data_IF_353875700632
#
_entry.id   IF_353875700632
#
_cell.length_a   1.000
_cell.length_b   1.000
_cell.length_c   1.000
_cell.angle_alpha   90.00
_cell.angle_beta   90.00
_cell.angle_gamma   90.00
#
_symmetry.space_group_name_H-M   'P 1'
#
loop_
_entity.id
_entity.type
_entity.pdbx_description
1 polymer ?
#
# COMPACT_ATOMS: atom_id res chain seq x y z
N UNK A 1 -2.61 -22.76 21.67
CA UNK A 1 -1.71 -21.84 21.08
C UNK A 1 -0.64 -22.29 19.71
N UNK A 2 -1.26 -21.40 18.86
CA UNK A 2 -0.36 -21.77 17.44
C UNK A 2 0.09 -20.64 17.74
N UNK A 3 1.42 -20.96 16.88
CA UNK A 3 2.75 -20.01 16.99
C UNK A 3 2.34 -18.31 16.52
N UNK A 4 3.49 -17.96 16.55
CA UNK A 4 3.86 -16.90 16.32
C UNK A 4 4.64 -16.26 14.95
N UNK A 5 3.94 -16.74 13.92
CA UNK A 5 4.37 -15.98 12.37
C UNK A 5 4.47 -14.78 12.77
N UNK A 6 5.83 -13.95 12.18
CA UNK A 6 5.46 -12.52 12.28
C UNK A 6 4.52 -12.25 11.03
N UNK A 7 3.61 -11.58 11.20
CA UNK A 7 2.68 -11.61 10.51
C UNK A 7 3.40 -11.46 9.50
N UNK A 8 3.11 -12.10 8.09
CA UNK A 8 3.16 -11.61 6.92
C UNK A 8 2.50 -10.19 6.16
N UNK A 9 3.26 -9.31 5.29
CA UNK A 9 2.46 -8.13 4.76
C UNK A 9 1.30 -8.80 4.48
N UNK A 10 -0.08 -8.22 4.23
CA UNK A 10 -1.55 -8.21 4.30
C UNK A 10 -1.48 -8.53 2.67
N UNK A 11 -0.56 -7.65 2.34
CA UNK A 11 0.08 -7.50 0.18
C UNK A 11 0.10 -8.59 -0.09
N UNK A 12 1.22 -9.49 0.63
CA UNK A 12 1.99 -10.57 0.45
C UNK A 12 0.87 -11.95 0.45
N UNK A 13 0.05 -11.72 1.99
CA UNK A 13 -0.91 -13.04 1.84
C UNK A 13 -1.74 -12.83 0.47
N UNK A 14 -2.28 -11.58 -0.05
CA UNK A 14 -3.10 -11.63 -0.95
C UNK A 14 -3.00 -12.27 -2.13
N UNK A 15 -1.58 -11.71 -2.67
CA UNK A 15 -1.12 -11.86 -3.77
C UNK A 15 -0.45 -13.72 -3.38
N UNK A 16 0.00 -13.89 -2.53
CA UNK A 16 -0.29 -15.43 -2.45
C UNK A 16 -1.31 -15.86 -2.68
N UNK A 17 -2.14 -15.72 -2.50
CA UNK A 17 -3.71 -16.75 -2.34
C UNK A 17 -4.14 -16.53 -3.73
N UNK A 18 -4.22 -15.54 -4.60
CA UNK A 18 -4.39 -15.01 -5.73
C UNK A 18 -3.40 -15.98 -6.82
N UNK A 19 -2.08 -15.70 -6.57
CA UNK A 19 -1.20 -16.84 -7.34
C UNK A 19 -1.53 -18.12 -7.00
N UNK A 20 -1.64 -18.91 -5.96
CA UNK A 20 -2.54 -20.41 -5.50
C UNK A 20 -3.62 -20.48 -5.86
N UNK A 21 -4.69 -19.94 -6.66
CA UNK A 21 -6.04 -19.88 -6.78
C UNK A 21 -6.43 -20.64 -7.92
N UNK A 22 -7.04 -21.85 -7.96
CA UNK A 22 -6.90 -23.30 -9.15
C UNK A 22 -7.88 -22.08 -10.52
N UNK A 23 -8.44 -21.33 -10.16
CA UNK A 23 -9.37 -20.71 -11.03
C UNK A 23 -8.80 -19.16 -11.78
N UNK A 24 -7.82 -18.44 -11.50
CA UNK A 24 -7.33 -17.65 -12.11
C UNK A 24 -6.68 -18.02 -13.23
N UNK A 25 -6.20 -17.03 -14.31
CA UNK A 25 -5.74 -17.04 -15.27
C UNK A 25 -4.33 -16.75 -15.41
N UNK A 26 -3.53 -17.69 -16.03
CA UNK A 26 -1.88 -17.30 -15.72
C UNK A 26 -1.25 -16.06 -15.73
N UNK A 27 -1.94 -14.88 -16.93
CA UNK A 27 -1.52 -13.25 -16.62
C UNK A 27 -1.79 -12.87 -15.22
N UNK A 28 -2.83 -13.47 -14.34
CA UNK A 28 -3.25 -12.86 -13.25
C UNK A 28 -2.25 -13.40 -12.38
N UNK A 29 -1.41 -14.84 -12.36
CA UNK A 29 -0.23 -15.44 -11.70
C UNK A 29 0.90 -14.02 -11.61
N UNK A 30 0.93 -13.68 -13.02
CA UNK A 30 2.21 -12.68 -13.59
C UNK A 30 1.92 -11.89 -12.65
N UNK A 31 0.72 -11.08 -12.73
CA UNK A 31 0.56 -9.83 -12.12
C UNK A 31 0.64 -10.01 -10.37
N UNK A 32 0.40 -11.05 -9.82
CA UNK A 32 0.70 -11.07 -8.58
C UNK A 32 1.95 -11.47 -8.04
N UNK A 33 3.05 -11.93 -9.00
CA UNK A 33 4.55 -12.25 -8.70
C UNK A 33 5.06 -10.57 -9.53
N UNK A 34 4.24 -10.07 -9.97
CA UNK A 34 4.65 -8.46 -9.93
C UNK A 34 4.79 -7.42 -8.65
N UNK A 35 3.03 -7.81 -8.52
CA UNK A 35 2.53 -7.19 -7.38
C UNK A 35 3.89 -7.67 -5.65
N UNK A 36 4.20 -8.69 -5.58
CA UNK A 36 5.20 -9.45 -4.52
C UNK A 36 6.58 -8.65 -4.87
N UNK A 37 6.75 -8.16 -5.81
CA UNK A 37 8.22 -7.47 -6.16
C UNK A 37 7.96 -6.21 -5.95
N UNK A 38 6.93 -5.63 -6.29
CA UNK A 38 6.78 -4.07 -5.48
C UNK A 38 6.36 -3.97 -4.32
N UNK A 39 5.97 -5.00 -3.60
CA UNK A 39 5.69 -4.82 -2.20
C UNK A 39 7.01 -4.90 -1.16
N UNK A 40 7.82 -5.81 -1.88
CA UNK A 40 9.49 -6.22 -1.52
C UNK A 40 10.23 -4.78 -2.00
N UNK A 41 10.14 -3.68 -2.93
CA UNK A 41 10.65 -2.65 -3.22
C UNK A 41 10.62 -1.48 -2.84
N UNK A 42 8.70 -1.23 -1.92
CA UNK A 42 8.70 -0.49 -1.56
C UNK A 42 9.12 -0.78 0.02
N UNK A 43 9.18 -1.82 0.75
CA UNK A 43 9.73 -2.43 1.89
C UNK A 43 11.17 -1.83 1.84
N UNK A 44 11.88 -2.13 0.90
CA UNK A 44 13.17 -1.38 0.70
C UNK A 44 13.53 -0.16 0.18
N UNK A 45 12.83 0.72 -0.32
CA UNK A 45 12.61 1.98 -0.26
C UNK A 45 12.49 3.26 0.84
N UNK A 46 11.44 2.39 1.71
CA UNK A 46 11.09 2.74 3.21
C UNK A 46 11.76 2.77 3.78
N UNK A 47 13.14 1.45 3.93
CA UNK A 47 14.40 1.96 5.02
C UNK A 47 15.49 2.35 4.25
N UNK A 48 15.47 2.43 3.14
CA UNK A 48 17.28 2.68 2.38
C UNK A 48 16.58 4.32 1.94
N UNK A 49 15.76 4.57 1.43
CA UNK A 49 15.07 6.14 1.28
C UNK A 49 14.41 6.82 1.98
N UNK A 50 13.38 6.58 2.41
CA UNK A 50 12.10 6.74 2.89
C UNK A 50 12.60 7.20 4.02
N UNK A 51 12.95 6.94 5.54
CA UNK A 51 13.35 6.72 6.26
C UNK A 51 14.45 7.71 6.51
N UNK A 52 15.97 7.57 5.93
CA UNK A 52 16.70 8.97 5.84
C UNK A 52 16.46 9.82 5.28
N UNK A 53 15.65 10.04 4.43
CA UNK A 53 15.30 11.32 3.52
C UNK A 53 14.05 12.55 3.53
N UNK A 54 13.06 11.68 4.40
CA UNK A 54 12.05 12.14 4.45
C UNK A 54 11.70 12.58 5.96
N UNK A 55 11.21 13.97 6.25
CA UNK A 55 10.44 14.25 7.54
C UNK A 55 9.43 13.34 8.25
N UNK A 56 9.18 13.26 8.94
CA UNK A 56 7.87 12.13 9.72
C UNK A 56 6.74 12.29 8.72
N UNK A 57 5.89 13.49 8.56
CA UNK A 57 5.03 13.66 8.00
C UNK A 57 4.66 13.47 6.49
N UNK A 58 5.74 13.66 6.07
CA UNK A 58 6.30 13.66 4.55
C UNK A 58 5.90 11.63 3.82
N UNK A 59 6.88 11.41 5.18
CA UNK A 59 6.94 9.68 5.28
C UNK A 59 5.49 9.21 5.76
N UNK A 60 4.76 9.46 6.37
CA UNK A 60 3.37 9.14 7.08
C UNK A 60 2.71 9.26 5.82
N UNK A 61 2.70 10.17 4.90
CA UNK A 61 1.51 10.36 4.39
C UNK A 61 2.04 9.17 2.85
N UNK A 62 2.89 9.31 2.34
CA UNK A 62 3.57 8.15 1.76
C UNK A 62 2.90 7.30 2.14
N UNK A 63 2.87 6.63 3.52
CA UNK A 63 2.85 5.05 3.63
C UNK A 63 1.16 4.86 4.23
N UNK A 64 0.50 6.17 4.66
CA UNK A 64 -1.13 6.11 4.48
C UNK A 64 -1.21 5.65 3.02
N UNK A 65 -0.95 6.57 1.83
CA UNK A 65 -0.94 5.97 0.35
C UNK A 65 -0.63 4.70 0.28
N UNK A 66 0.33 4.08 0.57
CA UNK A 66 0.58 2.63 0.65
C UNK A 66 -0.50 1.59 1.05
N UNK A 67 -0.72 1.87 2.14
CA UNK A 67 -1.86 1.38 3.22
C UNK A 67 -3.57 1.03 2.34
N UNK A 68 -3.84 2.76 2.09
CA UNK A 68 -4.57 2.47 0.70
C UNK A 68 -4.67 1.61 -0.35
N UNK A 69 -3.53 1.09 -1.07
CA UNK A 69 -3.76 -0.22 -2.11
C UNK A 69 -3.10 -1.26 -1.54
N UNK A 70 -3.03 -1.10 0.21
CA UNK A 70 -3.02 -3.15 0.60
C UNK A 70 -4.70 -3.10 0.52
N UNK A 71 -5.76 -2.13 1.24
CA UNK A 71 -6.96 -2.21 1.01
C UNK A 71 -7.73 -2.44 -0.33
N UNK A 72 -7.67 -1.25 -0.58
CA UNK A 72 -7.54 -1.90 -2.46
C UNK A 72 -7.52 -3.23 -3.21
N UNK A 73 -6.20 -3.66 -2.26
CA UNK A 73 -6.17 -5.15 -2.53
C UNK A 73 -6.46 -6.18 -2.19
N UNK A 74 -7.13 -5.82 -1.19
CA UNK A 74 -7.71 -6.94 -0.08
C UNK A 74 -9.24 -7.20 -0.31
N UNK A 75 -9.81 -6.05 -0.25
CA UNK A 75 -11.57 -5.69 -1.19
C UNK A 75 -11.82 -5.91 -2.37
N UNK A 76 -10.85 -5.97 -3.39
CA UNK A 76 -11.01 -6.24 -4.65
C UNK A 76 -10.85 -8.11 -4.71
N UNK A 77 -9.90 -8.33 -3.63
CA UNK A 77 -9.84 -9.93 -3.54
C UNK A 77 -11.03 -10.51 -3.30
N UNK A 78 -11.80 -10.05 -2.34
CA UNK A 78 -12.59 -10.24 -1.57
C UNK A 78 -13.91 -10.31 -2.54
N UNK A 79 -13.85 -9.45 -3.23
CA UNK A 79 -15.24 -8.80 -4.54
C UNK A 79 -14.84 -10.41 -5.39
N UNK A 80 -13.81 -10.79 -5.49
CA UNK A 80 -13.18 -11.88 -6.73
C UNK A 80 -14.09 -13.23 -5.75
N UNK A 81 -13.34 -13.79 -4.70
CA UNK A 81 -14.14 -14.65 -4.17
C UNK A 81 -15.37 -14.98 -3.96
N UNK A 82 -15.77 -14.05 -3.45
CA UNK A 82 -17.87 -13.61 -3.53
C UNK A 82 -18.43 -13.76 -5.00
N UNK A 83 -17.56 -13.37 -5.98
CA UNK A 83 -18.35 -13.85 -7.07
C UNK A 83 -18.54 -12.42 -7.59
N UNK A 84 -18.61 -11.13 -6.81
CA UNK A 84 -19.07 -9.52 -6.93
C UNK A 84 -18.18 -9.06 -8.40
N UNK A 85 -17.66 -9.66 -8.51
CA UNK A 85 -15.92 -8.99 -10.10
C UNK A 85 -15.80 -10.83 -10.58
N UNK A 86 -16.17 -10.77 -11.98
CA UNK A 86 -15.44 -11.78 -12.78
C UNK A 86 -13.98 -11.63 -12.98
N UNK A 87 -13.79 -12.55 -13.86
CA UNK A 87 -11.85 -13.14 -13.82
C UNK A 87 -11.57 -11.96 -14.89
N UNK A 88 -12.07 -11.02 -15.93
CA UNK A 88 -11.68 -10.34 -16.79
C UNK A 88 -12.01 -8.54 -15.89
N UNK A 89 -12.97 -8.44 -15.08
CA UNK A 89 -12.73 -7.21 -14.29
C UNK A 89 -11.37 -7.63 -13.44
N UNK A 90 -12.09 -8.56 -12.19
CA UNK A 90 -10.16 -9.15 -11.12
C UNK A 90 -8.89 -8.78 -12.37
N UNK A 91 -8.91 -9.03 -13.27
CA UNK A 91 -7.53 -8.93 -14.00
C UNK A 91 -7.16 -7.85 -14.29
N UNK A 92 -8.63 -6.47 -14.90
CA UNK A 92 -7.55 -5.17 -15.03
C UNK A 92 -7.73 -4.77 -13.72
N UNK A 93 -8.89 -4.59 -12.78
CA UNK A 93 -8.20 -4.09 -11.87
C UNK A 93 -6.97 -4.78 -10.76
N UNK A 94 -6.96 -5.51 -10.91
CA UNK A 94 -5.27 -6.05 -10.13
C UNK A 94 -3.92 -5.49 -11.21
N UNK A 95 -4.26 -5.31 -12.40
CA UNK A 95 -3.25 -4.75 -13.27
C UNK A 95 -2.76 -3.26 -13.32
N UNK A 96 -3.90 -2.49 -12.55
CA UNK A 96 -3.94 -0.90 -12.23
C UNK A 96 -3.63 -0.49 -10.58
N UNK A 97 -4.27 -1.77 -10.04
CA UNK A 97 -3.24 -1.48 -8.67
C UNK A 97 -1.86 -2.05 -8.48
N UNK A 98 -1.12 -3.09 -8.86
CA UNK A 98 0.20 -3.59 -9.16
C UNK A 98 0.97 -2.37 -10.14
N UNK A 99 0.43 -2.00 -10.87
CA UNK A 99 1.18 -0.63 -11.54
C UNK A 99 1.08 0.36 -11.25
N UNK A 100 0.10 0.84 -9.96
CA UNK A 100 -0.18 1.61 -8.77
C UNK A 100 1.35 1.02 -7.75
N UNK A 101 1.10 0.59 -7.45
CA UNK A 101 2.14 -0.05 -6.74
C UNK A 101 3.59 0.15 -6.84
N UNK A 102 4.02 -0.79 -8.45
CA UNK A 102 5.40 -0.60 -8.60
C UNK A 102 5.75 1.11 -8.71
N UNK A 103 4.88 1.78 -9.08
CA UNK A 103 5.20 3.27 -8.85
C UNK A 103 5.10 4.29 -7.81
N UNK A 104 4.58 3.67 -6.75
CA UNK A 104 4.64 4.07 -5.67
C UNK A 104 6.18 4.71 -4.90
N UNK A 105 7.25 3.93 -5.44
CA UNK A 105 8.37 4.38 -4.68
C UNK A 105 8.58 5.90 -5.78
N UNK A 106 8.19 5.90 -6.18
CA UNK A 106 8.88 7.37 -7.67
C UNK A 106 7.53 8.40 -7.54
N UNK A 107 6.42 7.89 -6.68
CA UNK A 107 5.72 9.28 -6.92
C UNK A 107 6.13 10.43 -6.45
N UNK A 108 5.79 11.24 -6.72
CA UNK A 108 6.33 13.00 -6.46
C UNK A 108 4.89 13.21 -5.04
N UNK A 109 6.08 13.61 -4.08
CA UNK A 109 5.34 14.60 -2.60
C UNK A 109 4.73 15.40 -3.67
N UNK A 110 3.51 15.02 -3.41
CA UNK A 110 2.20 17.31 -3.82
C UNK A 110 2.93 17.54 -2.37
N UNK A 111 2.94 19.35 -2.61
CA UNK A 111 2.62 20.19 -1.51
C UNK A 111 2.21 19.93 -0.25
N UNK A 112 3.41 19.37 0.49
CA UNK A 112 2.45 19.48 1.80
C UNK A 112 2.13 20.87 2.23
N UNK A 113 0.71 21.05 2.40
CA UNK A 113 0.18 22.57 3.10
C UNK A 113 0.85 22.15 4.64
N UNK A 114 1.06 23.53 5.15
CA UNK A 114 1.88 23.84 5.41
C UNK A 114 1.31 23.68 7.06
N UNK A 115 1.10 22.46 8.05
CA UNK A 115 0.26 22.20 8.92
C UNK A 115 0.94 22.61 9.90
N UNK A 116 2.23 23.28 9.99
CA UNK A 116 2.87 24.20 10.53
C UNK A 116 1.40 25.52 11.49
N UNK A 117 1.12 25.56 10.47
CA UNK A 117 0.25 26.78 10.13
C UNK A 117 -0.92 26.60 11.33
N UNK A 118 -1.50 25.12 11.42
CA UNK A 118 -2.54 24.44 12.57
C UNK A 118 -1.94 24.26 13.92
N UNK A 119 -0.63 23.60 14.40
CA UNK A 119 -0.13 23.74 15.27
C UNK A 119 0.53 24.96 15.65
N UNK A 120 0.48 25.77 15.13
CA UNK A 120 1.18 27.11 16.25
C UNK A 120 -0.41 27.86 16.72
N UNK A 121 -1.91 27.38 16.15
CA UNK A 121 -3.26 27.93 16.05
C UNK A 121 -3.07 26.90 17.62
N UNK A 122 -3.12 25.70 18.02
CA UNK A 122 -3.31 24.74 19.27
C UNK A 122 -2.48 25.28 20.11
N UNK A 123 -1.46 25.81 20.31
CA UNK A 123 -0.28 26.24 21.29
C UNK A 123 -0.20 27.88 21.31
N UNK A 124 -1.25 28.27 21.74
CA UNK A 124 -1.74 30.04 21.77
C UNK A 124 -0.74 30.71 22.94
N UNK A 125 0.17 31.36 22.79
CA UNK A 125 1.05 32.30 23.55
C UNK A 125 0.17 32.33 25.00
N UNK A 126 0.79 31.57 25.84
CA UNK A 126 0.65 31.89 27.36
C UNK A 126 1.19 33.29 28.11
N UNK A 127 -0.03 33.91 28.12
CA UNK A 127 0.21 35.23 28.67
C UNK A 127 0.82 34.71 30.05
N UNK A 128 1.38 35.19 30.46
CA UNK A 128 1.88 35.62 31.41
C UNK A 128 1.58 37.31 32.18
N UNK A 129 0.55 37.08 32.87
CA UNK A 129 0.31 38.57 33.44
C UNK A 129 -0.42 38.52 35.00
#
# INVERSE_FOLDING_TARGET
>A
MAEKAVRNSVSLGVFLAVAAHPKVPFSVVELAGRGITADAAASRWVLEVGKPSLDGFALADKLIDSGEREDQLVELWQEYETGEVNAAAFETRLAEIVAAMEKWPSAPEGPVEDFSSRLRRVLGPGMDG
#
